data_IF_746711610774
#
_entry.id   IF_746711610774
#
_cell.length_a   1.000
_cell.length_b   1.000
_cell.length_c   1.000
_cell.angle_alpha   90.00
_cell.angle_beta   90.00
_cell.angle_gamma   90.00
#
_symmetry.space_group_name_H-M   'P 1'
#
loop_
_entity.id
_entity.type
_entity.pdbx_description
1 polymer ?
#
# COMPACT_ATOMS: atom_id res chain seq x y z
N UNK A 1 28.70 -17.49 4.17
CA UNK A 1 27.13 -16.67 4.78
C UNK A 1 27.27 -15.31 4.72
N UNK A 2 26.77 -14.22 3.93
CA UNK A 2 26.95 -13.13 4.52
C UNK A 2 25.77 -12.97 5.53
N UNK A 3 25.96 -11.68 6.47
CA UNK A 3 25.03 -11.66 7.37
C UNK A 3 23.95 -10.98 7.53
N UNK A 4 22.39 -11.46 7.68
CA UNK A 4 21.43 -10.70 7.08
C UNK A 4 21.52 -9.24 7.60
N UNK A 5 21.10 -8.21 6.84
CA UNK A 5 21.14 -6.74 7.22
C UNK A 5 19.95 -6.95 8.14
N UNK A 6 20.24 -6.40 9.61
CA UNK A 6 19.28 -6.22 10.54
C UNK A 6 18.58 -5.00 9.35
N UNK A 7 17.01 -5.88 10.08
CA UNK A 7 16.40 -4.78 9.53
C UNK A 7 16.27 -3.22 10.23
N UNK A 8 15.54 -1.68 9.43
CA UNK A 8 15.20 -0.64 10.16
C UNK A 8 13.92 -1.13 11.38
N UNK A 9 14.61 -0.56 12.52
CA UNK A 9 13.43 -0.84 13.47
C UNK A 9 12.08 -0.29 13.36
N UNK A 10 11.52 -0.65 14.10
CA UNK A 10 10.02 -0.15 13.81
C UNK A 10 10.19 1.78 14.28
N UNK A 11 9.12 2.25 13.80
CA UNK A 11 9.39 3.62 13.79
C UNK A 11 8.54 3.98 14.60
N UNK A 12 9.07 4.33 15.47
CA UNK A 12 8.46 5.16 16.69
C UNK A 12 7.20 6.28 16.93
N UNK A 13 7.63 6.94 16.15
CA UNK A 13 6.47 7.82 15.46
C UNK A 13 7.77 9.47 16.84
N UNK A 14 8.64 9.04 17.50
CA UNK A 14 8.73 9.64 18.26
C UNK A 14 9.39 11.47 17.73
N UNK A 15 10.36 11.51 16.59
CA UNK A 15 10.36 12.53 15.45
C UNK A 15 9.17 13.82 15.22
N UNK A 16 8.71 12.97 14.40
CA UNK A 16 6.96 13.72 14.56
C UNK A 16 6.84 14.06 15.68
N UNK A 17 6.70 13.75 16.79
CA UNK A 17 6.15 14.03 17.80
C UNK A 17 6.82 15.24 18.82
N UNK A 18 7.48 15.23 18.58
CA UNK A 18 9.04 15.98 18.81
C UNK A 18 9.33 17.71 18.01
N UNK A 19 8.61 16.90 16.57
CA UNK A 19 8.33 18.43 15.03
C UNK A 19 7.04 18.95 15.64
N UNK A 20 6.19 18.25 15.88
CA UNK A 20 4.70 19.00 15.90
C UNK A 20 4.39 19.41 17.26
N UNK A 21 5.77 19.44 18.55
CA UNK A 21 5.15 20.59 19.42
C UNK A 21 5.46 22.22 19.26
N UNK A 22 5.90 22.05 17.97
CA UNK A 22 6.98 22.96 16.87
C UNK A 22 6.01 23.73 16.45
N UNK A 23 4.60 23.27 16.25
CA UNK A 23 3.65 23.56 15.31
C UNK A 23 3.37 22.49 14.48
N UNK A 24 2.85 22.87 12.94
CA UNK A 24 2.56 22.23 11.74
C UNK A 24 4.51 21.73 11.01
N UNK A 25 4.11 20.36 10.57
CA UNK A 25 5.41 20.23 10.01
C UNK A 25 5.64 21.00 8.29
N UNK A 26 6.67 22.10 8.15
CA UNK A 26 6.70 22.32 6.64
C UNK A 26 7.18 21.25 5.76
N UNK A 27 6.14 20.76 4.52
CA UNK A 27 6.24 20.02 3.75
C UNK A 27 6.40 20.75 2.19
N UNK A 28 7.40 20.52 1.09
CA UNK A 28 7.32 21.12 0.29
C UNK A 28 7.01 19.81 -1.02
N UNK A 29 5.73 20.09 -1.71
CA UNK A 29 5.00 19.78 -2.65
C UNK A 29 5.29 20.78 -4.04
N UNK A 30 6.21 20.29 -4.97
CA UNK A 30 6.18 21.25 -5.94
C UNK A 30 5.36 20.79 -7.50
N UNK A 31 4.84 21.99 -7.90
CA UNK A 31 4.16 21.57 -9.24
C UNK A 31 4.78 20.50 -10.15
N UNK A 32 3.99 19.90 -10.72
CA UNK A 32 4.14 18.52 -11.73
C UNK A 32 5.38 17.70 -11.04
N UNK A 33 5.44 17.65 -9.53
CA UNK A 33 5.93 16.45 -8.52
C UNK A 33 5.55 15.43 -8.98
N UNK A 34 6.34 14.47 -8.73
CA UNK A 34 5.67 12.98 -8.16
C UNK A 34 5.42 12.73 -6.86
N UNK A 35 5.79 14.11 -5.81
CA UNK A 35 5.09 13.75 -4.57
C UNK A 35 5.86 15.05 -3.52
N UNK A 36 6.37 14.66 -2.37
CA UNK A 36 6.43 15.94 -1.43
C UNK A 36 8.47 15.72 -2.00
N UNK A 37 8.67 16.82 -1.73
CA UNK A 37 10.93 16.82 -1.98
C UNK A 37 10.98 17.38 -0.20
N UNK A 38 12.61 17.08 0.06
CA UNK A 38 13.33 18.16 0.77
C UNK A 38 13.39 17.37 2.26
N UNK A 39 13.91 18.09 3.14
CA UNK A 39 14.12 17.44 4.39
C UNK A 39 12.78 16.49 5.09
N UNK A 40 11.52 16.88 5.00
CA UNK A 40 10.01 16.42 6.06
C UNK A 40 9.74 14.98 4.63
N UNK A 41 10.31 15.02 3.64
CA UNK A 41 9.97 13.54 2.57
C UNK A 41 9.21 12.80 3.01
N UNK A 42 10.78 12.02 3.79
CA UNK A 42 10.23 10.50 4.45
C UNK A 42 9.42 10.90 5.64
N UNK A 43 9.59 11.44 6.45
CA UNK A 43 8.89 11.45 7.65
C UNK A 43 7.05 11.78 7.25
N UNK A 44 7.01 12.73 6.28
CA UNK A 44 5.65 12.62 5.30
C UNK A 44 5.04 11.03 5.15
N UNK A 45 6.18 10.58 4.61
CA UNK A 45 5.75 9.46 3.71
C UNK A 45 5.47 8.90 4.82
N UNK A 46 6.44 8.26 5.82
CA UNK A 46 6.38 7.26 7.02
C UNK A 46 4.79 7.26 7.70
N UNK A 47 4.66 8.87 8.05
CA UNK A 47 3.42 9.53 8.76
C UNK A 47 2.16 8.86 8.19
N UNK A 48 1.93 9.21 6.53
CA UNK A 48 0.71 8.66 5.64
C UNK A 48 0.84 7.60 5.59
N UNK A 49 1.91 6.50 5.82
CA UNK A 49 1.59 4.78 5.76
C UNK A 49 1.41 4.91 7.11
N UNK A 50 1.45 4.73 8.23
CA UNK A 50 1.33 4.86 9.70
C UNK A 50 -0.28 5.17 9.60
N UNK A 51 -0.33 6.26 9.54
CA UNK A 51 -1.98 6.56 9.29
C UNK A 51 -3.04 5.58 8.64
N UNK A 52 -2.65 5.62 7.63
CA UNK A 52 -3.36 4.40 6.53
C UNK A 52 -3.44 2.80 7.31
N UNK A 53 -2.39 2.14 7.96
CA UNK A 53 -2.15 1.68 8.54
C UNK A 53 -2.81 0.99 9.70
N UNK A 54 -2.98 1.84 10.50
CA UNK A 54 -4.05 2.14 11.73
C UNK A 54 -5.01 2.44 11.78
N UNK A 55 -5.69 3.12 10.86
CA UNK A 55 -6.65 3.86 10.67
C UNK A 55 -7.71 3.48 9.53
N UNK A 56 -7.39 2.95 8.60
CA UNK A 56 -7.92 2.22 7.18
C UNK A 56 -7.64 0.43 7.08
N UNK A 57 -9.16 0.15 7.38
CA UNK A 57 -9.01 -1.20 7.23
C UNK A 57 -8.73 -1.95 5.80
N UNK A 58 -7.57 -2.76 6.03
CA UNK A 58 -7.33 -3.06 4.79
C UNK A 58 -7.93 -4.73 3.85
N UNK A 59 -9.16 -4.48 5.01
CA UNK A 59 -10.25 -5.73 4.27
C UNK A 59 -10.29 -4.91 2.45
N UNK A 60 -10.53 -3.79 2.38
CA UNK A 60 -11.33 -3.28 1.89
C UNK A 60 -10.50 -3.91 0.60
N UNK A 61 -11.19 -4.57 -1.01
CA UNK A 61 -10.82 -4.85 -2.20
C UNK A 61 -9.83 -4.02 -2.74
N UNK A 62 -10.05 -2.91 -2.84
CA UNK A 62 -9.31 -1.80 -3.32
C UNK A 62 -9.24 -0.52 -2.57
N UNK A 63 -8.37 0.50 -2.75
CA UNK A 63 -8.59 1.65 -2.40
C UNK A 63 -9.95 2.72 -2.93
N UNK A 64 -10.24 2.22 -3.98
CA UNK A 64 -11.79 2.99 -4.57
C UNK A 64 -12.40 2.67 -3.65
N UNK A 65 -12.91 1.34 -2.51
CA UNK A 65 -13.92 0.77 -1.99
C UNK A 65 -13.69 1.52 -0.79
N UNK A 66 -12.78 1.69 0.01
CA UNK A 66 -12.33 2.35 0.87
C UNK A 66 -13.38 3.50 1.33
N UNK A 67 -14.44 3.75 2.40
CA UNK A 67 -15.25 4.81 2.24
C UNK A 67 -14.59 5.94 2.25
N UNK A 68 -15.38 7.02 2.22
CA UNK A 68 -15.10 8.61 1.56
C UNK A 68 -14.94 9.10 2.88
N UNK A 69 -15.75 8.95 4.20
CA UNK A 69 -15.39 9.20 5.88
C UNK A 69 -14.01 9.03 6.13
N UNK A 70 -13.79 7.66 5.70
CA UNK A 70 -12.32 6.99 6.71
C UNK A 70 -11.38 7.56 5.82
N UNK A 71 -11.51 8.20 4.22
CA UNK A 71 -10.13 8.37 3.61
C UNK A 71 -10.34 10.04 3.90
N UNK A 72 -11.51 10.74 4.59
CA UNK A 72 -11.56 12.47 4.89
C UNK A 72 -10.57 12.54 6.52
N UNK A 73 -10.89 11.52 7.36
CA UNK A 73 -10.48 11.54 8.52
C UNK A 73 -8.91 11.49 8.52
N UNK A 74 -7.93 10.78 7.49
CA UNK A 74 -7.03 10.42 7.40
C UNK A 74 -6.39 12.03 6.76
N UNK A 75 -7.56 12.67 6.09
CA UNK A 75 -6.83 14.20 5.05
C UNK A 75 -6.78 15.06 6.01
N UNK A 76 -8.00 14.49 7.24
CA UNK A 76 -8.10 16.14 8.30
C UNK A 76 -6.66 15.66 9.44
N UNK A 77 -6.37 14.78 9.67
CA UNK A 77 -5.11 13.80 10.39
C UNK A 77 -3.52 14.67 9.61
N UNK A 78 -3.53 14.38 8.63
CA UNK A 78 -2.54 14.53 7.41
C UNK A 78 -2.25 16.11 7.51
N UNK A 79 -3.23 17.13 7.44
CA UNK A 79 -3.59 18.41 7.51
C UNK A 79 -3.48 18.94 9.03
N UNK A 80 -3.20 18.60 9.89
CA UNK A 80 -3.45 18.92 11.53
C UNK A 80 -1.36 18.69 10.78
N UNK A 81 -0.83 17.25 10.51
CA UNK A 81 0.38 17.05 10.93
C UNK A 81 1.24 18.13 10.11
N UNK A 82 0.76 18.42 8.76
CA UNK A 82 1.91 18.90 7.79
C UNK A 82 1.09 20.45 7.97
N UNK A 83 2.26 21.16 7.03
CA UNK A 83 2.00 23.14 6.30
C UNK A 83 1.69 22.17 4.87
N UNK A 84 0.27 22.25 4.76
CA UNK A 84 -0.54 21.57 3.45
C UNK A 84 -1.18 22.48 3.24
N UNK A 85 -2.04 22.83 1.61
CA UNK A 85 -2.77 23.26 1.85
C UNK A 85 -3.89 22.29 0.88
N UNK A 86 -5.00 22.24 1.47
CA UNK A 86 -6.12 21.02 1.35
C UNK A 86 -6.87 21.99 -0.50
N UNK A 87 -7.11 23.33 -0.18
CA UNK A 87 -6.99 23.75 -1.85
C UNK A 87 -6.42 24.02 -2.97
N UNK A 88 -5.32 23.26 -2.21
CA UNK A 88 -4.15 23.50 -3.61
C UNK A 88 -4.07 21.99 -4.49
N UNK A 89 -4.47 21.82 -5.68
CA UNK A 89 -4.60 20.66 -6.56
C UNK A 89 -3.32 19.88 -6.41
N UNK A 90 -2.28 20.29 -5.90
CA UNK A 90 -0.68 19.09 -6.00
C UNK A 90 -0.77 19.24 -4.76
N UNK A 91 -0.65 19.13 -3.62
CA UNK A 91 -0.73 18.49 -2.31
C UNK A 91 -2.07 17.99 -2.38
N UNK A 92 -3.05 18.20 -2.42
CA UNK A 92 -3.96 17.43 -2.48
C UNK A 92 -3.82 16.14 -3.28
N UNK A 93 -3.23 16.28 -4.84
CA UNK A 93 -3.13 15.00 -5.34
C UNK A 93 -1.89 14.30 -4.79
N UNK A 94 -1.29 14.64 -4.51
CA UNK A 94 -0.05 14.41 -3.43
C UNK A 94 -0.47 13.31 -2.09
N UNK A 95 -1.24 13.78 -1.64
CA UNK A 95 -1.69 13.56 -0.15
C UNK A 95 -2.58 11.91 -1.04
N UNK A 96 -3.17 11.76 -1.58
CA UNK A 96 -4.15 10.85 -2.39
C UNK A 96 -3.32 9.97 -2.58
N UNK A 97 -2.66 10.69 -4.03
CA UNK A 97 -1.90 9.42 -4.50
C UNK A 97 -0.69 8.35 -3.59
N UNK A 98 -0.02 9.31 -2.09
CA UNK A 98 0.29 8.78 -1.12
C UNK A 98 -0.71 7.98 -0.28
N UNK A 99 -1.44 7.96 -0.08
CA UNK A 99 -2.52 7.40 0.60
C UNK A 99 -2.82 6.03 -0.11
N UNK A 100 -3.12 5.82 -1.52
CA UNK A 100 -3.54 4.79 -1.99
C UNK A 100 -2.23 3.95 -2.57
N UNK A 101 -0.98 4.44 -2.43
CA UNK A 101 0.21 3.88 -2.72
C UNK A 101 0.41 3.23 -1.24
N UNK A 102 0.03 3.84 -0.26
CA UNK A 102 0.39 2.98 1.10
C UNK A 102 -0.67 2.04 1.46
N UNK A 103 -2.01 1.93 0.92
CA UNK A 103 -2.77 0.68 1.32
C UNK A 103 -2.75 -0.28 0.38
N UNK A 104 -2.01 -0.04 -1.22
CA UNK A 104 -1.84 -0.99 -2.03
C UNK A 104 -0.80 -1.70 -1.62
N UNK A 105 0.11 -0.90 -0.87
CA UNK A 105 1.81 -1.62 -0.12
C UNK A 105 1.11 -2.23 1.05
N UNK A 106 0.80 -2.04 1.89
CA UNK A 106 0.64 -2.72 2.93
C UNK A 106 -0.47 -3.83 2.83
N UNK A 107 -1.44 -3.79 1.91
CA UNK A 107 -2.12 -5.16 1.27
C UNK A 107 -1.10 -5.70 0.82
N UNK A 108 -0.16 -5.75 0.16
CA UNK A 108 0.43 -6.36 -0.99
C UNK A 108 1.40 -7.38 -0.21
N UNK A 109 1.85 -6.48 1.08
CA UNK A 109 2.69 -7.41 2.26
C UNK A 109 2.16 -8.76 2.86
N UNK A 110 0.88 -8.11 3.41
CA UNK A 110 -0.29 -8.98 4.25
C UNK A 110 -0.48 -10.28 3.23
N UNK A 111 -1.24 -9.46 2.05
CA UNK A 111 -1.11 -10.28 0.94
C UNK A 111 -0.10 -11.84 0.55
N UNK A 112 1.35 -11.31 0.95
CA UNK A 112 2.41 -11.77 0.59
C UNK A 112 2.91 -12.76 1.92
N UNK A 113 2.54 -12.36 2.92
CA UNK A 113 2.52 -13.45 4.11
C UNK A 113 1.44 -14.41 4.06
N UNK A 114 0.36 -13.98 3.32
CA UNK A 114 -1.24 -14.86 3.83
C UNK A 114 -0.60 -16.14 2.89
N UNK A 115 0.33 -15.91 1.15
CA UNK A 115 0.57 -16.62 0.80
C UNK A 115 1.61 -17.65 1.18
N UNK A 116 2.48 -17.13 2.24
CA UNK A 116 3.33 -18.12 2.88
C UNK A 116 3.44 -19.28 3.77
N UNK A 117 1.72 -19.68 3.94
CA UNK A 117 1.07 -20.41 4.49
C UNK A 117 0.41 -21.73 3.46
N UNK A 118 0.44 -22.30 4.13
CA UNK A 118 0.13 -23.84 3.32
C UNK A 118 -1.47 -23.69 2.90
N UNK A 119 -2.67 -23.18 4.30
CA UNK A 119 -3.87 -23.28 3.94
C UNK A 119 -4.38 -21.86 5.05
N UNK A 120 -5.61 -21.69 4.68
CA UNK A 120 -6.32 -20.34 4.90
C UNK A 120 -6.50 -20.45 6.67
N UNK A 121 -6.27 -21.91 7.31
CA UNK A 121 -6.61 -21.93 8.85
C UNK A 121 -5.16 -22.01 9.31
N UNK A 122 -4.48 -22.16 8.46
CA UNK A 122 -2.60 -21.75 9.35
C UNK A 122 -2.45 -20.14 9.13
N UNK A 123 -2.56 -19.37 7.76
CA UNK A 123 -3.02 -18.31 7.69
C UNK A 123 -3.62 -17.35 9.27
N UNK A 124 -4.80 -18.02 9.20
CA UNK A 124 -5.39 -17.39 10.23
C UNK A 124 -5.36 -17.28 11.85
N UNK A 125 -4.88 -18.48 12.09
CA UNK A 125 -4.07 -19.31 13.58
C UNK A 125 -2.50 -18.46 14.03
N UNK A 126 -2.45 -17.58 12.82
CA UNK A 126 -0.95 -16.92 12.73
C UNK A 126 -1.35 -14.91 12.21
N UNK A 127 -2.00 -14.17 13.00
CA UNK A 127 -2.40 -13.22 12.18
C UNK A 127 -1.20 -12.36 12.78
N UNK A 128 -0.99 -11.29 11.36
CA UNK A 128 0.31 -10.27 12.12
C UNK A 128 -0.14 -9.97 13.10
N UNK A 129 1.08 -9.42 14.21
CA UNK A 129 0.82 -8.34 15.22
C UNK A 129 0.02 -6.96 15.38
N UNK A 130 0.55 -6.49 14.04
CA UNK A 130 -0.12 -4.92 13.09
C UNK A 130 -1.94 -5.13 12.99
N UNK A 131 -2.07 -5.91 12.40
CA UNK A 131 -3.59 -6.31 12.00
C UNK A 131 -4.64 -7.01 12.91
N UNK A 132 -5.81 -6.22 13.29
CA UNK A 132 -6.75 -6.97 14.40
C UNK A 132 -7.17 -7.94 13.53
N UNK A 133 -7.41 -9.47 14.30
CA UNK A 133 -7.95 -11.05 14.32
C UNK A 133 -8.83 -10.38 12.88
N UNK A 134 -10.00 -9.77 13.87
CA UNK A 134 -11.50 -9.23 12.90
C UNK A 134 -11.25 -9.01 11.64
N UNK A 135 -9.76 -8.17 11.44
CA UNK A 135 -9.73 -7.26 9.96
C UNK A 135 -8.84 -8.26 9.14
N UNK A 136 -8.49 -9.25 9.76
CA UNK A 136 -7.02 -10.39 9.38
C UNK A 136 -8.12 -11.73 8.54
N UNK A 137 -9.33 -11.90 9.36
CA UNK A 137 -9.94 -12.53 8.92
C UNK A 137 -10.97 -12.73 7.50
N UNK A 138 -11.14 -11.47 7.65
CA UNK A 138 -11.84 -10.82 6.70
C UNK A 138 -10.84 -10.66 5.31
N UNK A 139 -9.45 -10.60 5.68
CA UNK A 139 -8.85 -10.29 4.39
C UNK A 139 -8.46 -11.64 3.63
N UNK A 140 -8.10 -12.93 4.64
CA UNK A 140 -8.22 -14.11 4.88
C UNK A 140 -8.86 -14.69 3.81
N UNK A 141 -10.89 -14.13 4.30
CA UNK A 141 -12.10 -14.57 2.92
C UNK A 141 -11.81 -13.79 2.07
N UNK A 142 -11.41 -12.82 1.96
CA UNK A 142 -11.51 -11.78 0.37
C UNK A 142 -10.49 -12.92 -0.61
N UNK A 143 -9.45 -13.16 0.11
CA UNK A 143 -8.14 -13.90 -1.05
C UNK A 143 -9.01 -15.20 -1.43
N UNK A 144 -9.64 -15.93 -0.91
CA UNK A 144 -10.20 -17.43 -0.98
C UNK A 144 -11.38 -17.15 -2.02
N UNK A 145 -12.01 -15.96 -2.21
CA UNK A 145 -12.69 -15.42 -3.55
C UNK A 145 -12.36 -15.94 -4.77
N UNK A 146 -13.31 -17.00 -5.47
CA UNK A 146 -12.86 -16.62 -6.58
C UNK A 146 -12.25 -15.30 -7.49
N UNK A 147 -13.50 -14.45 -7.67
CA UNK A 147 -13.38 -13.24 -8.05
C UNK A 147 -11.68 -12.56 -7.96
N UNK A 148 -11.31 -12.78 -6.54
CA UNK A 148 -9.96 -12.25 -5.99
C UNK A 148 -8.85 -13.26 -6.93
N UNK A 149 -9.41 -14.26 -6.98
CA UNK A 149 -8.09 -15.32 -7.53
C UNK A 149 -8.16 -15.01 -8.73
N UNK A 150 -8.62 -14.79 -10.18
CA UNK A 150 -9.07 -14.53 -11.26
C UNK A 150 -8.52 -13.29 -11.46
N UNK A 151 -8.92 -12.57 -10.88
CA UNK A 151 -8.28 -10.53 -10.39
C UNK A 151 -6.93 -10.77 -10.55
N UNK A 152 -6.34 -11.72 -9.48
CA UNK A 152 -4.33 -11.73 -9.65
C UNK A 152 -4.32 -12.85 -10.96
N UNK A 153 -4.63 -13.64 -10.95
CA UNK A 153 -4.28 -14.38 -12.41
C UNK A 153 -3.80 -13.45 -13.31
N UNK A 154 -5.42 -12.86 -13.81
CA UNK A 154 -5.21 -11.42 -15.23
C UNK A 154 -4.38 -10.70 -14.58
N UNK A 155 -4.31 -10.24 -13.69
CA UNK A 155 -2.80 -9.49 -13.67
C UNK A 155 -1.62 -9.75 -13.48
N UNK A 156 -1.89 -10.46 -13.31
CA UNK A 156 0.03 -11.23 -13.76
C UNK A 156 0.22 -11.33 -14.88
N UNK A 157 -0.79 -11.82 -15.77
CA UNK A 157 -0.65 -11.91 -17.10
C UNK A 157 0.16 -10.68 -17.73
N UNK A 158 -1.25 -9.81 -17.39
CA UNK A 158 -0.81 -8.23 -17.98
C UNK A 158 0.41 -7.85 -17.38
N UNK A 159 0.89 -8.10 -16.44
CA UNK A 159 2.31 -7.93 -15.67
C UNK A 159 3.49 -7.82 -16.16
N UNK A 160 3.20 -8.96 -16.87
CA UNK A 160 4.04 -9.82 -17.66
C UNK A 160 4.23 -9.60 -19.10
N UNK A 161 3.34 -9.75 -19.64
CA UNK A 161 2.92 -8.90 -21.20
C UNK A 161 3.56 -7.24 -20.65
N UNK A 162 3.33 -6.69 -20.01
CA UNK A 162 4.07 -5.33 -20.13
C UNK A 162 5.40 -5.36 -19.57
N UNK A 163 5.89 -6.16 -18.90
CA UNK A 163 7.48 -6.11 -18.13
C UNK A 163 8.29 -7.25 -19.12
N UNK A 164 7.73 -7.77 -19.97
CA UNK A 164 8.68 -8.90 -20.93
C UNK A 164 8.21 -8.54 -22.20
N UNK A 165 7.75 -6.87 -22.45
CA UNK A 165 7.95 -6.59 -24.23
C UNK A 165 9.12 -6.29 -24.63
N UNK A 166 9.81 -6.45 -25.73
CA UNK A 166 10.99 -5.92 -26.08
C UNK A 166 10.69 -4.28 -26.64
N UNK A 167 11.29 -3.50 -26.80
CA UNK A 167 11.36 -2.08 -27.07
C UNK A 167 10.75 -1.87 -28.98
N UNK A 168 10.50 -2.89 -29.40
CA UNK A 168 9.75 -3.03 -30.94
C UNK A 168 8.47 -3.59 -30.60
N UNK A 169 7.71 -4.04 -29.71
CA UNK A 169 6.43 -4.30 -29.47
C UNK A 169 6.17 -6.08 -29.99
N UNK A 170 7.29 -6.72 -29.63
CA UNK A 170 7.41 -7.91 -29.83
C UNK A 170 6.92 -8.66 -28.14
N UNK A 171 6.25 -9.26 -28.36
CA UNK A 171 6.08 -10.19 -27.23
C UNK A 171 6.27 -11.61 -27.14
N UNK A 172 6.65 -11.97 -26.04
CA UNK A 172 6.93 -13.54 -25.69
C UNK A 172 5.76 -14.14 -24.93
N UNK A 173 4.68 -14.25 -24.98
CA UNK A 173 3.45 -14.67 -24.55
C UNK A 173 3.02 -15.41 -25.88
N UNK A 174 3.35 -16.63 -26.12
CA UNK A 174 3.11 -17.56 -27.44
C UNK A 174 1.65 -17.91 -27.08
N UNK A 175 0.93 -18.14 -27.95
CA UNK A 175 -0.86 -19.12 -27.74
C UNK A 175 -0.55 -20.21 -26.35
N UNK A 176 0.72 -21.35 -26.68
CA UNK A 176 0.94 -22.05 -25.56
C UNK A 176 1.43 -21.40 -24.35
N UNK A 177 1.67 -20.76 -24.29
CA UNK A 177 2.38 -19.99 -22.74
C UNK A 177 0.58 -19.47 -22.18
N UNK A 178 0.09 -18.76 -22.94
CA UNK A 178 -1.65 -18.53 -22.70
C UNK A 178 -2.34 -20.29 -22.25
N UNK A 179 -2.11 -21.27 -22.70
CA UNK A 179 -2.97 -22.02 -22.21
C UNK A 179 -2.21 -22.93 -21.03
N UNK A 180 -0.73 -22.79 -20.77
CA UNK A 180 0.08 -22.59 -19.65
C UNK A 180 -0.89 -21.93 -18.24
N UNK A 181 -1.30 -21.00 -18.40
CA UNK A 181 -1.69 -20.09 -17.02
C UNK A 181 -3.39 -20.10 -16.91
N UNK A 182 -3.63 -21.12 -17.46
CA UNK A 182 -5.17 -21.15 -17.54
C UNK A 182 -5.83 -22.37 -16.97
N UNK A 183 -4.89 -23.23 -16.34
CA UNK A 183 -4.86 -24.86 -15.78
C UNK A 183 -4.12 -24.76 -14.32
N UNK A 184 -4.92 -24.80 -13.40
CA UNK A 184 -5.80 -25.69 -12.86
C UNK A 184 -7.19 -25.01 -12.48
#
# INVERSE_FOLDING_TARGET
>A
MAPRKKGRGKATGAMLEKLRKKGQIAVQVPAGARGPIGENERLFKERVTYLVRHFIDVHYKSWSEVPKQDKEEIYARILGDFELDWHRHEDQACIKARMAYSFRSIKFHLHKLYKSYATKEEAMAHPPEEVAMPIWEKCCDLWETEAYKIEEDKNMIEFYKRTRTRANSSWWVTPACEELYCID
#
